data_IF_373182597536
#
_entry.id   IF_373182597536
#
_cell.length_a   1.000
_cell.length_b   1.000
_cell.length_c   1.000
_cell.angle_alpha   90.00
_cell.angle_beta   90.00
_cell.angle_gamma   90.00
#
_symmetry.space_group_name_H-M   'P 1'
#
loop_
_entity.id
_entity.type
_entity.pdbx_description
1 polymer ?
#
# COMPACT_ATOMS: atom_id res chain seq x y z
N UNK A 1 -37.28 -0.56 -14.16
CA UNK A 1 -37.36 -1.01 -13.02
C UNK A 1 -36.82 -2.33 -12.19
N UNK A 2 -35.71 -2.26 -11.95
CA UNK A 2 -34.63 -3.37 -11.69
C UNK A 2 -34.83 -3.67 -10.16
N UNK A 3 -34.71 -4.92 -9.66
CA UNK A 3 -34.70 -5.33 -8.35
C UNK A 3 -33.71 -5.04 -7.12
N UNK A 4 -33.85 -4.64 -6.47
CA UNK A 4 -32.65 -4.31 -4.94
C UNK A 4 -32.36 -5.72 -5.07
N UNK A 5 -30.76 -5.67 -4.85
CA UNK A 5 -30.33 -6.42 -4.23
C UNK A 5 -29.11 -6.03 -3.40
N UNK A 6 -29.36 -5.81 -2.37
CA UNK A 6 -28.41 -5.20 -0.85
C UNK A 6 -26.87 -6.26 -0.86
N UNK A 7 -26.11 -5.69 -1.46
CA UNK A 7 -24.43 -6.04 -1.32
C UNK A 7 -23.94 -5.40 -0.21
N UNK A 8 -23.93 -6.30 1.10
CA UNK A 8 -22.78 -5.97 2.00
C UNK A 8 -21.32 -5.24 1.52
N UNK A 9 -21.20 -4.38 1.36
CA UNK A 9 -19.66 -4.05 1.03
C UNK A 9 -19.38 -3.25 2.52
N UNK A 10 -18.11 -3.51 2.90
CA UNK A 10 -17.25 -3.25 3.19
C UNK A 10 -16.81 -3.97 4.42
N UNK A 11 -15.78 -5.01 4.48
CA UNK A 11 -14.19 -5.49 5.26
C UNK A 11 -13.50 -6.10 4.54
N UNK A 12 -13.29 -5.74 2.82
CA UNK A 12 -12.19 -6.61 2.10
C UNK A 12 -11.52 -5.51 1.59
N UNK A 13 -10.67 -4.44 1.93
CA UNK A 13 -9.67 -3.74 1.44
C UNK A 13 -8.39 -3.60 2.03
N UNK A 14 -8.21 -5.04 2.56
CA UNK A 14 -6.54 -5.16 3.14
C UNK A 14 -5.50 -6.88 3.24
N UNK A 15 -6.67 -7.43 2.57
CA UNK A 15 -6.01 -8.53 1.98
C UNK A 15 -6.28 -9.07 0.61
N UNK A 16 -5.46 -8.57 -0.19
CA UNK A 16 -5.20 -9.52 -1.55
C UNK A 16 -4.59 -11.12 -1.16
N UNK A 17 -5.03 -11.87 -1.10
CA UNK A 17 -4.80 -13.01 -0.92
C UNK A 17 -5.18 -13.64 -2.51
N UNK A 18 -4.11 -13.89 -3.32
CA UNK A 18 -4.36 -14.58 -4.30
C UNK A 18 -4.94 -16.00 -3.66
N UNK A 19 -6.40 -16.68 -4.40
CA UNK A 19 -6.22 -17.43 -4.56
C UNK A 19 -6.60 -17.91 -6.15
N UNK A 20 -5.70 -19.09 -6.63
CA UNK A 20 -5.72 -19.45 -8.27
C UNK A 20 -5.90 -21.11 -8.46
N UNK A 21 -6.88 -21.29 -8.23
CA UNK A 21 -6.88 -22.91 -8.87
C UNK A 21 -7.78 -23.37 -9.86
N UNK A 22 -6.90 -23.26 -11.03
CA UNK A 22 -7.59 -24.25 -11.95
C UNK A 22 -9.17 -23.69 -13.18
N UNK A 23 -9.25 -24.26 -14.15
CA UNK A 23 -8.52 -25.96 -14.29
C UNK A 23 -7.92 -26.05 -16.17
N UNK A 24 -7.09 -26.92 -16.52
CA UNK A 24 -6.35 -27.15 -17.38
C UNK A 24 -6.72 -28.55 -17.20
N UNK A 25 -7.46 -29.28 -18.45
CA UNK A 25 -7.84 -30.53 -18.59
C UNK A 25 -6.98 -31.73 -19.86
N UNK A 26 -6.30 -32.60 -19.13
CA UNK A 26 -5.50 -33.91 -19.94
C UNK A 26 -4.18 -34.18 -20.37
N UNK A 27 -3.68 -35.13 -20.47
CA UNK A 27 -4.00 -36.04 -19.80
C UNK A 27 -3.15 -36.97 -19.41
N UNK A 28 -2.98 -38.19 -17.86
CA UNK A 28 -1.05 -38.95 -17.72
C UNK A 28 -0.34 -39.13 -18.77
N UNK A 29 0.87 -38.91 -17.88
CA UNK A 29 1.71 -40.55 -18.64
C UNK A 29 3.19 -40.13 -17.38
N UNK A 30 3.54 -41.27 -16.68
CA UNK A 30 4.68 -41.33 -16.45
C UNK A 30 5.64 -40.43 -14.95
N UNK A 31 5.25 -41.84 -14.10
CA UNK A 31 6.10 -41.56 -12.59
C UNK A 31 7.25 -41.48 -13.24
N UNK A 32 8.30 -41.19 -12.56
CA UNK A 32 9.64 -41.96 -11.93
C UNK A 32 10.18 -41.00 -11.07
N UNK A 33 11.08 -41.91 -10.17
CA UNK A 33 11.08 -41.73 -8.76
C UNK A 33 12.63 -40.66 -8.56
N UNK A 34 12.67 -39.28 -8.48
CA UNK A 34 13.55 -38.65 -7.92
C UNK A 34 13.44 -38.12 -6.57
N UNK A 35 14.42 -38.92 -5.75
CA UNK A 35 15.47 -37.71 -4.56
C UNK A 35 14.34 -36.91 -3.76
N UNK A 36 14.19 -37.96 -2.29
CA UNK A 36 13.69 -36.78 -0.86
C UNK A 36 14.88 -36.11 -0.67
N UNK A 37 14.54 -34.47 -1.30
CA UNK A 37 15.79 -33.39 -0.91
C UNK A 37 14.52 -33.29 0.06
N UNK A 38 14.65 -32.84 1.83
CA UNK A 38 13.87 -31.90 2.93
C UNK A 38 13.72 -30.96 2.08
N UNK A 39 12.20 -30.86 1.34
CA UNK A 39 12.21 -29.36 1.13
C UNK A 39 11.99 -28.68 2.65
N UNK A 40 12.76 -27.16 2.50
CA UNK A 40 12.46 -26.47 4.02
C UNK A 40 10.98 -26.23 4.54
N UNK A 41 10.86 -26.66 5.67
CA UNK A 41 10.13 -26.62 6.58
C UNK A 41 8.54 -25.37 6.27
N UNK A 42 8.75 -24.40 6.00
CA UNK A 42 7.55 -23.89 5.33
C UNK A 42 7.70 -23.22 3.93
N UNK A 43 6.64 -23.29 3.33
CA UNK A 43 6.69 -22.81 1.66
C UNK A 43 6.96 -21.04 1.89
N UNK A 44 7.11 -20.22 0.83
CA UNK A 44 7.35 -18.83 0.86
C UNK A 44 5.54 -18.31 0.83
N UNK A 45 4.84 -18.54 0.58
CA UNK A 45 3.88 -18.65 1.26
C UNK A 45 3.10 -18.34 2.70
N UNK A 46 3.52 -19.63 2.96
CA UNK A 46 3.42 -19.67 4.80
C UNK A 46 4.64 -18.37 5.53
N UNK A 47 5.37 -18.73 5.25
CA UNK A 47 6.40 -17.32 5.58
C UNK A 47 5.67 -15.74 5.00
N UNK A 48 4.97 -15.52 3.81
CA UNK A 48 4.73 -14.32 4.05
C UNK A 48 3.76 -13.82 4.81
N UNK A 49 2.57 -15.34 5.20
CA UNK A 49 1.69 -15.01 5.86
C UNK A 49 2.13 -15.24 7.22
N UNK A 50 3.11 -15.30 7.70
CA UNK A 50 3.21 -15.32 9.05
C UNK A 50 3.77 -13.72 9.21
N UNK A 51 4.57 -13.33 8.30
CA UNK A 51 5.47 -11.70 8.28
C UNK A 51 4.04 -10.64 8.27
N UNK A 52 3.02 -10.77 7.50
CA UNK A 52 1.95 -10.18 7.21
C UNK A 52 1.15 -10.00 8.80
N UNK A 53 0.87 -11.17 9.43
CA UNK A 53 0.90 -10.77 10.62
C UNK A 53 1.31 -10.40 11.97
N UNK A 54 2.73 -10.47 11.37
CA UNK A 54 3.55 -9.83 12.72
C UNK A 54 3.06 -8.49 12.08
N UNK A 55 3.38 -8.22 10.98
CA UNK A 55 2.78 -6.69 10.69
C UNK A 55 1.51 -6.12 11.43
N UNK A 56 0.46 -6.60 11.17
CA UNK A 56 -0.85 -6.81 11.06
C UNK A 56 -1.08 -6.71 12.90
N UNK A 57 -0.60 -7.24 13.62
CA UNK A 57 0.20 -6.99 15.32
C UNK A 57 1.21 -6.07 15.42
N UNK A 58 1.87 -5.27 14.54
CA UNK A 58 2.94 -4.05 14.70
C UNK A 58 3.91 -4.76 15.70
N UNK A 59 4.50 -6.26 15.38
CA UNK A 59 5.34 -7.03 15.87
C UNK A 59 6.50 -6.54 14.89
N UNK A 60 6.89 -4.87 14.52
CA UNK A 60 7.59 -4.82 13.24
C UNK A 60 9.15 -5.56 13.44
N UNK A 61 9.34 -5.33 14.86
CA UNK A 61 10.54 -5.98 14.80
C UNK A 61 11.07 -7.38 14.30
N UNK A 62 10.16 -8.02 14.65
CA UNK A 62 9.58 -9.07 14.15
C UNK A 62 10.15 -10.03 13.16
N UNK A 63 9.34 -8.82 12.34
CA UNK A 63 8.80 -8.66 11.17
C UNK A 63 9.99 -8.78 9.77
N UNK A 64 10.79 -7.61 10.13
CA UNK A 64 12.22 -6.95 10.07
C UNK A 64 12.95 -8.57 9.97
N UNK A 65 13.03 -9.06 11.04
CA UNK A 65 13.82 -10.19 11.22
C UNK A 65 13.45 -11.18 10.02
N UNK A 66 12.16 -11.85 9.99
CA UNK A 66 12.07 -12.97 9.81
C UNK A 66 11.69 -12.57 7.30
N UNK A 67 11.32 -10.87 7.42
CA UNK A 67 11.87 -10.60 6.07
C UNK A 67 12.64 -10.14 5.54
N UNK A 68 13.96 -10.45 6.37
CA UNK A 68 15.24 -10.21 6.01
C UNK A 68 16.04 -12.03 5.62
N UNK A 69 15.20 -12.40 6.61
CA UNK A 69 15.82 -14.17 6.51
C UNK A 69 15.06 -14.74 5.08
N UNK A 70 13.71 -14.14 5.06
CA UNK A 70 12.84 -14.99 3.86
C UNK A 70 13.96 -14.24 2.61
N UNK A 71 13.99 -13.32 2.32
CA UNK A 71 14.81 -12.13 0.95
C UNK A 71 16.14 -13.53 0.91
N UNK A 72 17.07 -13.90 1.76
CA UNK A 72 17.96 -14.38 1.82
C UNK A 72 17.38 -16.12 1.06
N UNK A 73 16.57 -16.42 1.42
CA UNK A 73 15.95 -17.66 0.72
C UNK A 73 15.56 -17.57 -0.37
N UNK A 74 14.22 -16.40 -0.75
CA UNK A 74 13.60 -16.08 -1.66
C UNK A 74 14.22 -14.77 -2.39
N UNK A 75 15.31 -14.09 -2.82
CA UNK A 75 15.53 -13.47 -3.16
C UNK A 75 14.50 -12.93 -4.33
N UNK A 76 13.77 -13.51 -4.83
CA UNK A 76 12.88 -13.01 -6.99
C UNK A 76 11.66 -12.45 -6.04
N UNK A 77 11.42 -12.94 -4.59
CA UNK A 77 9.86 -12.66 -4.35
C UNK A 77 9.86 -11.24 -3.74
N UNK A 78 9.01 -10.33 -4.54
CA UNK A 78 9.40 -9.05 -3.99
C UNK A 78 8.00 -8.71 -3.02
N UNK A 79 7.59 -9.31 -2.63
CA UNK A 79 6.47 -9.43 -1.65
C UNK A 79 7.19 -8.87 -0.01
N UNK A 80 8.64 -9.97 -0.20
CA UNK A 80 9.19 -10.16 1.47
C UNK A 80 9.74 -8.79 1.45
N UNK A 81 10.76 -7.92 0.61
CA UNK A 81 11.06 -6.30 0.01
C UNK A 81 10.11 -5.94 0.71
N UNK A 82 8.88 -5.74 0.38
CA UNK A 82 7.88 -5.24 0.98
C UNK A 82 7.26 -5.30 1.97
N UNK A 83 7.31 -6.62 2.51
CA UNK A 83 7.50 -6.44 3.89
C UNK A 83 8.39 -5.84 4.78
N UNK A 84 9.77 -5.95 4.24
CA UNK A 84 10.72 -5.33 4.87
C UNK A 84 10.26 -3.94 5.29
N UNK A 85 9.88 -3.04 3.59
CA UNK A 85 10.13 -1.56 3.57
C UNK A 85 8.55 -1.36 4.71
N UNK A 86 7.69 -2.24 5.17
CA UNK A 86 6.91 -2.31 6.16
C UNK A 86 7.46 -1.98 7.38
N UNK A 87 7.92 -2.87 7.83
CA UNK A 87 8.85 -3.69 9.15
C UNK A 87 9.48 -2.21 9.38
N UNK A 88 10.10 -1.91 8.40
CA UNK A 88 11.35 -0.64 8.73
C UNK A 88 10.19 0.64 8.76
N UNK A 89 9.68 0.80 8.23
CA UNK A 89 8.14 2.09 8.13
C UNK A 89 7.93 2.36 9.43
N UNK A 90 7.49 1.35 10.24
CA UNK A 90 6.80 0.60 11.63
C UNK A 90 7.65 1.19 12.58
N UNK A 91 9.29 0.58 12.30
CA UNK A 91 10.11 1.38 13.17
C UNK A 91 10.51 2.32 13.05
N UNK A 92 10.27 3.25 12.30
CA UNK A 92 10.60 5.04 11.72
C UNK A 92 11.86 4.46 11.20
N UNK A 93 12.39 3.76 10.86
CA UNK A 93 13.52 3.47 10.44
C UNK A 93 13.73 3.56 8.80
N UNK A 94 13.28 5.33 8.52
CA UNK A 94 12.74 5.71 7.18
C UNK A 94 13.69 5.60 5.81
N UNK A 95 15.11 6.13 6.44
CA UNK A 95 16.21 5.84 5.89
C UNK A 95 16.60 5.22 5.32
N UNK A 96 16.32 3.75 5.71
CA UNK A 96 16.74 2.49 5.12
C UNK A 96 15.37 1.97 4.83
N UNK A 97 14.13 2.50 4.74
CA UNK A 97 13.21 1.74 3.75
C UNK A 97 12.91 2.54 3.13
N UNK A 98 13.43 3.97 2.79
CA UNK A 98 13.48 4.39 1.47
C UNK A 98 14.39 4.25 0.28
N UNK A 99 16.01 3.11 1.28
CA UNK A 99 17.18 2.85 0.08
C UNK A 99 16.34 1.65 -0.39
N UNK A 100 15.41 0.88 0.05
CA UNK A 100 14.74 -0.25 -0.29
C UNK A 100 13.69 -0.21 -1.92
N UNK A 101 13.17 1.04 -1.25
CA UNK A 101 12.53 1.59 -3.02
C UNK A 101 13.44 1.44 -3.82
N UNK A 102 14.60 1.24 -4.57
CA UNK A 102 15.35 0.62 -5.48
C UNK A 102 15.61 0.07 -5.65
N UNK A 103 16.10 -1.41 -4.61
CA UNK A 103 15.70 -2.87 -4.92
C UNK A 103 14.71 -3.76 -5.21
N UNK A 104 13.73 -2.87 -4.47
CA UNK A 104 12.21 -3.29 -4.95
C UNK A 104 11.67 -2.96 -6.61
N UNK A 105 11.95 -1.71 -7.09
CA UNK A 105 12.13 -1.93 -8.30
C UNK A 105 12.64 -2.72 -9.50
N UNK A 106 13.95 -2.84 -8.34
CA UNK A 106 14.80 -3.54 -9.65
C UNK A 106 14.47 -5.02 -9.74
N UNK A 107 13.96 -5.68 -8.54
CA UNK A 107 13.39 -6.98 -8.25
C UNK A 107 11.87 -6.55 -9.22
N UNK A 108 11.06 -5.68 -9.25
CA UNK A 108 10.17 -5.93 -10.30
C UNK A 108 10.60 -6.20 -11.54
N UNK A 109 10.96 -5.13 -12.07
CA UNK A 109 11.66 -5.03 -13.71
C UNK A 109 11.98 -6.05 -13.62
N UNK A 110 13.13 -6.09 -13.20
CA UNK A 110 13.66 -8.04 -13.97
C UNK A 110 12.33 -9.28 -13.51
N UNK A 111 11.55 -9.14 -12.66
CA UNK A 111 11.20 -9.98 -12.66
C UNK A 111 9.48 -10.48 -13.24
N UNK A 112 8.85 -8.95 -13.08
CA UNK A 112 7.54 -9.06 -12.91
C UNK A 112 7.22 -7.92 -13.73
N UNK A 113 8.12 -7.04 -14.59
CA UNK A 113 7.39 -6.06 -16.06
C UNK A 113 7.12 -6.76 -17.16
N UNK A 114 7.50 -8.33 -17.60
CA UNK A 114 6.97 -8.41 -18.54
C UNK A 114 5.91 -9.10 -18.50
N UNK A 115 5.41 -10.01 -18.06
CA UNK A 115 3.96 -10.68 -17.52
C UNK A 115 3.18 -9.41 -17.13
N UNK A 116 3.78 -8.50 -16.86
CA UNK A 116 3.06 -7.39 -16.45
C UNK A 116 1.84 -6.50 -17.51
N UNK A 117 3.34 -6.05 -18.57
CA UNK A 117 3.06 -5.81 -19.47
C UNK A 117 2.31 -6.57 -20.57
N UNK A 118 2.09 -7.61 -20.56
CA UNK A 118 1.38 -8.73 -21.11
C UNK A 118 0.04 -8.67 -21.13
N UNK A 119 -0.35 -8.71 -19.59
CA UNK A 119 -1.33 -8.82 -18.88
C UNK A 119 -2.30 -7.30 -19.44
N UNK A 120 -1.94 -6.07 -20.15
CA UNK A 120 -2.60 -5.39 -20.30
C UNK A 120 -2.79 -4.06 -19.37
N UNK A 121 -1.53 -4.42 -17.85
CA UNK A 121 -0.67 -3.55 -17.44
C UNK A 121 -1.78 -3.36 -15.85
N UNK A 122 -1.84 -4.24 -15.26
CA UNK A 122 -3.26 -4.24 -13.81
C UNK A 122 -3.28 -3.20 -12.72
N UNK A 123 -3.62 -2.67 -13.00
CA UNK A 123 -3.42 -1.33 -11.66
C UNK A 123 -2.99 -1.92 -10.35
N UNK A 124 -3.69 -3.08 -10.11
CA UNK A 124 -3.40 -3.60 -8.63
C UNK A 124 -1.94 -4.40 -8.76
N UNK A 125 -1.16 -4.68 -9.52
CA UNK A 125 0.35 -4.80 -9.35
C UNK A 125 1.16 -3.66 -9.75
N UNK A 126 0.75 -2.39 -10.00
CA UNK A 126 1.21 -0.97 -10.18
C UNK A 126 1.60 -0.84 -8.35
N UNK A 127 0.45 -1.17 -7.38
CA UNK A 127 0.52 -0.77 -6.12
C UNK A 127 0.84 -0.79 -5.16
N UNK A 128 2.00 -0.85 -4.17
CA UNK A 128 1.88 -1.77 -2.53
C UNK A 128 1.96 -0.35 -1.52
N UNK A 129 1.45 -1.28 -0.49
CA UNK A 129 1.41 0.23 1.07
C UNK A 129 2.89 -0.28 1.38
N UNK A 130 3.00 0.89 1.59
CA UNK A 130 4.69 0.97 1.83
C UNK A 130 4.42 1.42 3.47
N UNK A 131 3.48 2.09 4.28
CA UNK A 131 3.14 2.11 5.57
C UNK A 131 1.70 2.47 5.86
N UNK A 132 1.56 2.05 7.33
CA UNK A 132 0.34 2.32 7.78
C UNK A 132 0.58 3.25 9.28
N UNK A 133 0.00 4.61 8.96
CA UNK A 133 -0.43 5.60 10.31
C UNK A 133 -1.25 5.35 11.07
N UNK A 134 -1.26 5.41 12.39
CA UNK A 134 -2.68 5.37 13.12
C UNK A 134 -2.41 6.89 13.78
N UNK A 135 -3.44 7.54 13.53
CA UNK A 135 -4.14 8.88 14.61
C UNK A 135 -4.81 8.43 15.41
N UNK A 136 -5.18 9.65 16.17
CA UNK A 136 -6.58 9.36 17.34
C UNK A 136 -8.01 9.26 16.41
N UNK A 137 -8.58 7.96 16.08
CA UNK A 137 -9.07 7.45 15.40
C UNK A 137 -8.45 8.16 14.01
N UNK A 138 -7.57 7.35 13.37
CA UNK A 138 -7.52 7.43 12.00
C UNK A 138 -6.76 6.21 11.82
N UNK A 139 -6.88 5.55 10.51
CA UNK A 139 -5.83 4.52 10.19
C UNK A 139 -5.63 5.03 8.65
N UNK A 140 -4.04 5.48 8.53
CA UNK A 140 -3.77 5.95 7.04
C UNK A 140 -2.95 4.96 6.31
N UNK A 141 -3.31 4.21 5.52
CA UNK A 141 -2.68 3.78 4.60
C UNK A 141 -1.85 4.23 3.43
N UNK A 142 -0.67 4.42 3.51
CA UNK A 142 -0.49 5.29 2.45
C UNK A 142 0.67 4.33 1.41
N UNK A 143 0.21 4.03 -0.32
CA UNK A 143 0.62 3.20 -0.59
C UNK A 143 1.88 4.35 -1.64
N UNK A 144 2.54 3.77 -2.17
CA UNK A 144 3.55 4.03 -3.66
C UNK A 144 2.77 3.17 -4.98
N UNK A 145 2.73 3.71 -6.26
CA UNK A 145 2.39 3.03 -7.12
C UNK A 145 3.53 3.41 -8.39
N UNK A 146 3.57 2.74 -9.44
CA UNK A 146 4.79 2.74 -10.54
C UNK A 146 3.86 3.10 -12.01
N UNK A 147 4.11 3.65 -12.77
CA UNK A 147 3.48 4.09 -14.11
C UNK A 147 4.54 3.51 -14.68
N UNK A 148 4.90 2.37 -15.58
CA UNK A 148 5.67 2.37 -16.78
C UNK A 148 4.62 3.49 -18.16
N UNK A 149 5.27 4.63 -18.32
CA UNK A 149 5.04 5.61 -19.13
C UNK A 149 6.13 5.32 -20.35
N UNK A 150 5.22 4.84 -21.33
CA UNK A 150 6.07 4.82 -22.85
C UNK A 150 5.26 5.96 -23.62
N UNK A 151 6.52 6.91 -23.44
CA UNK A 151 5.95 8.13 -24.40
C UNK A 151 6.86 7.97 -26.15
N UNK A 152 5.89 7.11 -26.63
CA UNK A 152 6.15 7.08 -28.42
C UNK A 152 6.71 6.21 -28.06
N UNK A 153 8.29 5.93 -29.10
CA UNK A 153 9.81 5.02 -29.05
C UNK A 153 10.51 5.04 -28.19
N UNK A 154 10.81 6.18 -27.26
CA UNK A 154 11.25 6.08 -26.28
C UNK A 154 11.02 4.90 -25.22
N UNK A 155 12.22 4.29 -24.43
CA UNK A 155 12.20 3.11 -23.89
C UNK A 155 10.94 4.01 -22.18
N UNK A 156 10.47 3.21 -21.72
CA UNK A 156 9.39 3.01 -20.43
C UNK A 156 10.34 4.01 -19.06
N UNK A 157 9.45 5.17 -19.07
CA UNK A 157 10.24 5.79 -17.73
C UNK A 157 8.82 5.64 -16.62
N UNK A 158 9.71 5.36 -15.58
CA UNK A 158 8.99 4.74 -14.07
C UNK A 158 8.43 5.76 -13.44
N UNK A 159 7.44 6.22 -13.81
CA UNK A 159 6.74 7.38 -12.92
C UNK A 159 5.89 6.55 -11.89
N UNK A 160 6.54 7.56 -10.20
CA UNK A 160 5.59 7.16 -8.79
C UNK A 160 5.07 8.39 -8.58
N UNK A 161 4.24 7.76 -8.06
CA UNK A 161 2.90 8.33 -7.08
C UNK A 161 2.30 7.81 -5.60
N UNK A 162 2.29 8.68 -4.73
CA UNK A 162 1.69 8.41 -3.87
C UNK A 162 0.09 8.49 -3.89
N UNK A 163 -0.83 7.62 -3.43
CA UNK A 163 -2.01 7.59 -2.80
C UNK A 163 -2.17 7.12 -1.23
N UNK A 164 -2.94 8.05 -0.62
CA UNK A 164 -3.66 7.84 0.70
C UNK A 164 -4.81 7.28 0.94
N UNK A 165 -4.87 6.03 1.34
CA UNK A 165 -6.31 5.44 1.78
C UNK A 165 -6.62 5.75 3.41
N UNK A 166 -7.61 6.57 3.72
CA UNK A 166 -7.76 7.23 5.07
C UNK A 166 -8.90 6.58 5.52
N UNK A 167 -9.19 5.73 6.16
CA UNK A 167 -10.40 5.22 6.86
C UNK A 167 -10.89 5.41 8.30
N UNK A 168 -11.40 6.49 8.57
CA UNK A 168 -12.20 7.14 9.84
C UNK A 168 -13.15 8.09 9.65
N UNK A 169 -14.58 7.48 10.51
CA UNK A 169 -15.99 8.47 10.60
C UNK A 169 -16.36 7.47 11.76
N UNK A 170 -17.80 7.51 12.06
CA UNK A 170 -18.94 6.86 12.84
C UNK A 170 -18.86 5.71 12.33
N UNK A 171 -18.83 5.91 10.08
CA UNK A 171 -19.51 5.02 9.46
C UNK A 171 -18.11 4.12 8.74
N UNK A 172 -17.85 2.84 8.76
CA UNK A 172 -16.87 2.01 7.99
C UNK A 172 -17.09 2.32 6.15
N UNK A 173 -18.03 2.62 5.97
CA UNK A 173 -18.66 3.27 4.64
C UNK A 173 -17.40 4.12 4.29
N UNK A 174 -17.05 5.55 5.18
CA UNK A 174 -16.16 6.37 4.65
C UNK A 174 -15.06 6.33 4.55
N UNK A 175 -14.70 5.26 3.84
CA UNK A 175 -13.13 5.55 3.16
C UNK A 175 -12.83 7.00 1.99
N UNK A 176 -11.76 7.46 2.57
CA UNK A 176 -11.25 8.77 1.85
C UNK A 176 -9.87 8.57 1.28
N UNK A 177 -9.74 8.83 0.11
CA UNK A 177 -9.10 8.46 -1.11
C UNK A 177 -8.14 9.88 -0.65
N UNK A 178 -6.65 10.00 -1.08
CA UNK A 178 -6.34 11.43 -1.29
C UNK A 178 -4.63 11.07 -1.97
N UNK A 179 -4.24 11.73 -3.27
CA UNK A 179 -3.75 12.02 -3.80
C UNK A 179 -2.58 12.84 -3.52
N UNK A 180 -1.20 12.67 -3.92
CA UNK A 180 -0.07 13.39 -3.81
C UNK A 180 -0.12 13.42 -5.94
N UNK A 181 0.35 14.81 -6.35
CA UNK A 181 -0.20 15.46 -7.08
C UNK A 181 0.85 16.46 -7.11
N UNK A 182 1.58 16.47 -8.78
CA UNK A 182 2.72 17.75 -9.16
C UNK A 182 1.63 19.04 -9.91
N UNK A 183 1.64 20.02 -9.58
CA UNK A 183 0.96 21.08 -10.46
C UNK A 183 2.33 21.73 -10.92
N UNK A 184 1.93 22.16 -12.14
CA UNK A 184 2.47 22.73 -12.92
C UNK A 184 2.04 23.71 -13.58
N UNK A 185 0.39 23.86 -13.45
CA UNK A 185 -0.37 24.67 -14.49
C UNK A 185 -0.32 26.43 -13.42
N UNK A 186 -0.14 26.75 -12.37
CA UNK A 186 0.04 28.00 -11.54
C UNK A 186 1.34 28.43 -11.07
N UNK A 187 2.05 27.06 -10.70
CA UNK A 187 3.12 27.35 -10.06
C UNK A 187 3.35 26.01 -9.81
N UNK A 188 5.14 25.66 -9.59
CA UNK A 188 5.44 24.03 -9.41
C UNK A 188 5.88 23.87 -7.87
N UNK A 189 4.87 22.82 -8.09
CA UNK A 189 4.66 22.15 -6.37
C UNK A 189 4.06 20.97 -5.89
N UNK A 190 4.02 20.33 -5.02
CA UNK A 190 3.10 19.24 -4.81
C UNK A 190 2.28 19.30 -3.87
N UNK A 191 1.15 18.56 -4.06
CA UNK A 191 0.23 18.51 -3.42
C UNK A 191 -0.97 17.53 -2.99
N UNK A 192 -0.98 17.14 -1.93
CA UNK A 192 -1.96 16.31 -1.43
C UNK A 192 -3.57 16.56 -1.64
N UNK A 193 -4.06 16.15 -2.32
CA UNK A 193 -5.58 16.33 -2.79
C UNK A 193 -6.36 15.36 -2.64
N UNK A 194 -7.74 15.59 -1.98
CA UNK A 194 -8.83 14.50 -1.28
C UNK A 194 -9.18 14.60 -2.48
N UNK A 195 -9.57 12.99 -3.01
CA UNK A 195 -11.19 12.70 -4.09
C UNK A 195 -11.84 12.72 -3.63
N UNK A 196 -13.04 13.29 -3.68
CA UNK A 196 -14.34 13.94 -3.61
C UNK A 196 -15.23 13.73 -4.66
N UNK A 197 -16.73 12.78 -4.58
CA UNK A 197 -17.54 12.80 -5.92
C UNK A 197 -17.65 14.10 -6.53
N UNK A 198 -17.72 15.84 -5.95
CA UNK A 198 -17.16 17.03 -6.23
C UNK A 198 -15.75 17.54 -7.01
N UNK A 199 -15.09 16.44 -7.26
CA UNK A 199 -13.49 16.54 -7.76
C UNK A 199 -12.40 17.02 -6.73
N UNK A 200 -11.59 17.43 -6.53
CA UNK A 200 -10.50 17.62 -6.08
C UNK A 200 -10.48 18.64 -4.93
N UNK A 201 -10.19 18.55 -3.81
CA UNK A 201 -9.95 19.35 -2.86
C UNK A 201 -8.42 19.67 -2.27
N UNK A 202 -7.67 20.60 -2.26
CA UNK A 202 -6.17 20.83 -1.87
C UNK A 202 -6.13 20.15 -0.43
N UNK A 203 -5.08 19.86 -0.01
CA UNK A 203 -5.07 19.60 1.54
C UNK A 203 -4.09 20.02 2.15
N UNK A 204 -2.85 19.70 1.47
CA UNK A 204 -1.79 19.40 2.11
C UNK A 204 -0.42 20.45 0.83
N UNK A 205 0.07 21.44 0.70
CA UNK A 205 0.60 21.82 -0.24
C UNK A 205 2.34 21.42 0.43
N UNK A 206 2.85 20.96 -0.41
CA UNK A 206 4.42 20.85 -0.34
C UNK A 206 5.30 21.81 -1.62
N UNK A 207 6.63 22.13 -1.53
CA UNK A 207 7.34 22.80 -2.40
C UNK A 207 7.60 21.69 -3.46
N UNK A 208 8.72 22.32 -4.49
CA UNK A 208 8.62 22.11 -5.86
C UNK A 208 9.49 20.80 -5.58
N UNK A 209 9.63 20.21 -4.92
CA UNK A 209 10.42 18.78 -4.29
C UNK A 209 9.16 18.03 -3.87
N UNK A 210 9.50 16.58 -4.90
CA UNK A 210 8.52 15.73 -4.14
C UNK A 210 8.99 15.40 -2.44
N UNK A 211 8.45 15.21 -1.44
CA UNK A 211 8.66 15.02 -0.53
C UNK A 211 8.29 13.56 -0.19
N UNK A 212 9.33 13.02 0.87
CA UNK A 212 9.11 11.46 1.12
C UNK A 212 7.80 10.83 1.44
N UNK A 213 7.53 9.72 1.21
CA UNK A 213 6.27 9.21 2.01
C UNK A 213 5.46 9.39 2.65
N UNK A 214 6.92 9.19 3.66
CA UNK A 214 6.46 9.19 5.14
C UNK A 214 6.39 10.84 5.80
N UNK A 215 7.08 11.40 5.22
CA UNK A 215 6.55 12.99 5.59
C UNK A 215 5.26 13.31 4.79
N UNK A 216 4.90 13.10 4.17
CA UNK A 216 3.69 12.79 3.29
C UNK A 216 2.37 12.95 3.59
N UNK A 217 2.79 11.24 4.54
CA UNK A 217 1.68 10.72 5.33
C UNK A 217 1.70 11.51 6.52
N UNK A 218 2.75 11.44 7.74
CA UNK A 218 2.43 12.37 9.00
C UNK A 218 2.15 13.56 8.66
N UNK A 219 2.38 14.88 7.43
CA UNK A 219 1.27 15.75 7.20
C UNK A 219 0.05 15.92 6.96
N UNK A 220 -0.22 14.54 6.19
CA UNK A 220 -2.03 14.30 6.18
C UNK A 220 -2.93 14.20 7.26
N UNK A 221 -1.58 13.24 8.31
CA UNK A 221 -2.29 12.67 9.98
C UNK A 221 -2.83 14.03 10.50
N UNK A 222 -1.63 14.97 10.46
CA UNK A 222 -1.72 15.97 10.91
C UNK A 222 -3.06 17.10 10.82
N UNK A 223 -3.27 17.02 9.09
CA UNK A 223 -4.51 17.96 9.03
C UNK A 223 -5.76 17.34 9.37
N UNK A 224 -5.91 15.91 9.46
CA UNK A 224 -6.93 15.35 9.46
C UNK A 224 -7.37 15.09 11.14
N UNK A 225 -6.35 15.50 12.18
CA UNK A 225 -6.71 15.49 13.22
C UNK A 225 -6.91 16.77 13.26
N UNK A 226 -6.67 17.93 13.32
CA UNK A 226 -7.17 19.27 13.20
C UNK A 226 -8.46 19.48 12.75
N UNK A 227 -8.90 18.78 11.79
CA UNK A 227 -10.37 18.61 11.15
C UNK A 227 -11.05 18.10 12.28
N UNK A 228 -10.73 16.86 12.57
CA UNK A 228 -11.51 16.51 13.77
C UNK A 228 -11.72 17.22 14.99
N UNK A 229 -10.58 17.81 15.54
CA UNK A 229 -10.55 18.91 16.73
C UNK A 229 -11.79 19.97 16.44
N UNK A 230 -11.94 20.28 15.50
CA UNK A 230 -12.60 21.64 15.30
C UNK A 230 -14.44 21.00 15.09
N UNK A 231 -14.17 19.70 14.40
CA UNK A 231 -15.69 19.13 14.33
C UNK A 231 -16.20 18.24 15.48
N UNK A 232 -15.69 18.66 16.53
CA UNK A 232 -15.98 17.96 17.99
C UNK A 232 -16.87 18.87 19.19
N UNK A 233 -18.15 18.59 19.00
CA UNK A 233 -18.90 19.97 19.55
C UNK A 233 -18.56 20.23 20.84
N UNK A 234 -18.22 21.83 20.80
CA UNK A 234 -18.25 22.22 22.65
C UNK A 234 -19.15 21.67 23.46
N UNK A 235 -18.56 20.78 24.51
CA UNK A 235 -19.89 20.25 25.25
C UNK A 235 -20.20 22.16 25.74
N UNK A 236 -21.21 22.15 25.62
CA UNK A 236 -22.13 23.76 26.56
C UNK A 236 -21.42 23.24 28.53
N UNK A 237 -20.42 24.12 28.99
CA UNK A 237 -20.10 24.27 30.29
C UNK A 237 -21.43 24.91 30.49
N UNK A 238 -22.44 24.17 31.01
CA UNK A 238 -23.71 24.25 32.11
C UNK A 238 -22.96 24.85 32.96
N UNK A 239 -23.00 26.57 33.17
CA UNK A 239 -22.83 26.83 34.28
C UNK A 239 -23.87 26.74 35.62
N UNK A 240 -23.64 26.22 37.15
CA UNK A 240 -24.58 25.85 37.66
C UNK A 240 -25.17 26.86 37.93
N UNK A 241 -26.60 26.78 37.69
CA UNK A 241 -27.54 27.83 38.18
C UNK A 241 -27.66 27.95 39.67
N UNK A 242 -27.10 29.00 40.13
CA UNK A 242 -27.06 29.21 41.86
C UNK A 242 -28.32 29.94 42.24
#
# INVERSE_FOLDING_TARGET
MYPNKTIPLLLAFVLILFTSTGPSTSPALAESPEANAEQPSESPEETLRSIYLQLRNRKYAEAESAAREAIRHFPKIIEFYICLDQALNGQEKFEEAETLRSTILEVWEKNYKEEFLENGSPIRDRTWARMLLYGKGFVIIACEYFIPEQLGEEPAIITNHYKFIVMYGPNPEDGRVFKLEHSNINQDYYVISELTHSGFTQTVPFGSRKPPIHIAARALLQVLLKQAEHNTPKESRQDPQT
#
